data_IF_289122436553
#
_entry.id   IF_289122436553
#
_cell.length_a   1.000
_cell.length_b   1.000
_cell.length_c   1.000
_cell.angle_alpha   90.00
_cell.angle_beta   90.00
_cell.angle_gamma   90.00
#
_symmetry.space_group_name_H-M   'P 1'
#
loop_
_entity.id
_entity.type
_entity.pdbx_description
1 polymer ?
#
# COMPACT_ATOMS: atom_id res chain seq x y z
N UNK A 1 15.87 -8.96 14.17
CA UNK A 1 16.16 -8.37 13.01
C UNK A 1 15.25 -6.57 13.47
N UNK A 2 15.63 -5.75 12.66
CA UNK A 2 15.17 -4.08 13.08
C UNK A 2 13.78 -4.46 12.02
N UNK A 3 12.46 -3.69 12.63
CA UNK A 3 11.29 -2.83 12.43
C UNK A 3 11.89 -2.12 11.15
N UNK A 4 11.73 -2.55 10.16
CA UNK A 4 11.45 -1.42 8.76
C UNK A 4 9.66 -0.64 8.83
N UNK A 5 9.72 0.91 8.53
CA UNK A 5 8.71 1.45 8.47
C UNK A 5 9.02 2.63 7.43
N UNK A 6 7.78 2.76 6.71
CA UNK A 6 7.85 4.27 6.03
C UNK A 6 6.37 4.83 6.01
N UNK A 7 6.27 6.16 6.36
CA UNK A 7 5.16 6.61 6.30
C UNK A 7 5.11 7.10 4.86
N UNK A 8 3.97 7.78 4.30
CA UNK A 8 3.21 7.86 3.23
C UNK A 8 1.66 8.60 3.09
N UNK A 9 2.24 10.17 2.91
CA UNK A 9 0.77 10.75 2.49
C UNK A 9 0.81 10.61 1.04
N UNK A 10 -0.43 10.25 1.18
CA UNK A 10 -1.21 10.64 -0.26
C UNK A 10 -1.86 11.53 -0.76
N UNK A 11 -1.36 11.72 -2.22
CA UNK A 11 -1.40 12.92 -2.75
C UNK A 11 -2.48 12.72 -3.80
N UNK A 12 -3.16 13.72 -4.53
CA UNK A 12 -4.23 13.67 -5.29
C UNK A 12 -2.99 13.28 -7.03
N UNK A 13 -1.85 14.29 -6.66
CA UNK A 13 -0.81 14.34 -7.90
C UNK A 13 -0.28 12.73 -7.65
N UNK A 14 -0.06 12.00 -7.12
CA UNK A 14 0.79 10.54 -6.79
C UNK A 14 -0.37 9.64 -7.33
N UNK A 15 -1.53 10.17 -7.14
CA UNK A 15 -2.41 8.93 -7.80
C UNK A 15 -2.83 8.94 -9.36
N UNK A 16 -2.45 10.23 -9.90
CA UNK A 16 -2.97 10.60 -10.90
C UNK A 16 -1.42 9.91 -11.87
N UNK A 17 -0.34 10.47 -11.14
CA UNK A 17 0.79 9.54 -11.50
C UNK A 17 0.84 8.25 -11.84
N UNK A 18 0.08 7.45 -11.44
CA UNK A 18 0.18 6.33 -10.74
C UNK A 18 -0.85 5.36 -11.84
N UNK A 19 -2.11 6.42 -11.91
CA UNK A 19 -3.09 6.10 -13.15
C UNK A 19 -2.35 5.97 -14.08
N UNK A 20 -1.62 7.04 -14.85
CA UNK A 20 -0.89 7.13 -15.86
C UNK A 20 0.03 6.53 -16.08
N UNK A 21 1.14 5.84 -15.25
CA UNK A 21 1.99 4.84 -15.20
C UNK A 21 2.07 3.52 -15.48
N UNK A 22 0.39 2.69 -14.90
CA UNK A 22 -0.18 1.64 -14.32
C UNK A 22 -0.76 1.07 -15.89
N UNK A 23 -1.85 2.41 -16.16
CA UNK A 23 -2.87 2.25 -17.08
C UNK A 23 -3.91 2.03 -16.47
N UNK A 24 -3.89 2.13 -15.29
CA UNK A 24 -5.59 1.93 -14.68
C UNK A 24 -5.90 3.19 -14.35
N UNK A 25 -7.05 3.41 -15.42
CA UNK A 25 -7.50 5.08 -15.36
C UNK A 25 -8.99 4.90 -14.87
N UNK A 26 -9.59 4.13 -14.41
CA UNK A 26 -10.48 3.48 -12.97
C UNK A 26 -10.98 5.36 -12.92
N UNK A 27 -12.23 5.75 -12.57
CA UNK A 27 -12.69 6.81 -12.49
C UNK A 27 -12.41 6.65 -11.32
N UNK A 28 -12.71 5.91 -9.95
CA UNK A 28 -12.55 5.89 -8.63
C UNK A 28 -11.72 6.52 -8.37
N UNK A 29 -10.58 6.74 -8.94
CA UNK A 29 -9.17 7.37 -8.74
C UNK A 29 -8.75 8.85 -9.37
N UNK A 30 -9.44 9.12 -10.18
CA UNK A 30 -9.90 10.17 -10.58
C UNK A 30 -10.94 11.32 -10.92
N UNK A 31 -11.81 10.68 -10.45
CA UNK A 31 -13.46 12.09 -10.39
C UNK A 31 -13.87 11.63 -9.36
N UNK A 32 -14.02 12.35 -8.51
CA UNK A 32 -14.68 12.66 -6.64
C UNK A 32 -15.85 12.60 -7.20
N UNK A 33 -16.56 13.39 -8.31
CA UNK A 33 -18.15 13.05 -8.33
C UNK A 33 -18.58 11.66 -8.79
N UNK A 34 -17.83 10.95 -9.59
CA UNK A 34 -18.16 9.68 -10.00
C UNK A 34 -17.87 8.77 -8.71
N UNK A 35 -16.49 8.84 -8.06
CA UNK A 35 -16.65 7.94 -6.98
C UNK A 35 -17.65 8.02 -6.07
N UNK A 36 -18.09 9.03 -5.80
CA UNK A 36 -19.50 9.35 -4.76
C UNK A 36 -20.36 8.80 -5.13
N UNK A 37 -20.87 8.47 -6.63
CA UNK A 37 -22.38 8.32 -7.20
C UNK A 37 -22.19 6.63 -6.86
N UNK A 38 -20.73 5.95 -6.90
CA UNK A 38 -21.06 4.54 -6.41
C UNK A 38 -20.78 4.58 -4.74
N UNK A 39 -20.70 5.16 -4.04
CA UNK A 39 -20.68 5.11 -3.20
C UNK A 39 -19.69 5.48 -2.16
N UNK A 40 -18.35 5.92 -2.82
CA UNK A 40 -17.63 6.11 -2.12
C UNK A 40 -16.82 7.28 -1.31
N UNK A 41 -16.02 7.71 -0.51
CA UNK A 41 -16.38 9.25 0.51
C UNK A 41 -15.54 10.44 -1.07
N UNK A 42 -15.01 9.69 -2.07
CA UNK A 42 -14.49 10.37 -2.66
C UNK A 42 -13.39 9.68 -3.60
N UNK A 43 -12.23 10.48 -4.50
CA UNK A 43 -11.04 9.60 -4.62
C UNK A 43 -10.29 8.83 -3.60
N UNK A 44 -10.17 7.47 -4.57
CA UNK A 44 -9.05 6.89 -3.48
C UNK A 44 -8.24 6.33 -4.36
N UNK A 45 -7.47 6.03 -3.26
CA UNK A 45 -5.90 5.36 -3.98
C UNK A 45 -5.45 4.08 -4.80
N UNK A 46 -4.97 3.41 -5.54
CA UNK A 46 -5.22 2.56 -6.12
C UNK A 46 -4.89 1.26 -5.28
N UNK A 47 -4.96 0.22 -4.90
CA UNK A 47 -4.74 -1.18 -4.34
C UNK A 47 -3.34 -1.62 -4.54
N UNK A 48 -3.37 -1.71 -5.63
CA UNK A 48 -2.04 -2.11 -6.21
C UNK A 48 -0.86 -0.84 -6.38
N UNK A 49 -0.76 0.48 -6.23
CA UNK A 49 0.20 1.35 -5.57
C UNK A 49 0.64 1.08 -4.18
N UNK A 50 -0.50 0.86 -3.35
CA UNK A 50 -0.45 0.51 -2.01
C UNK A 50 0.59 -0.42 -1.57
N UNK A 51 0.04 -1.81 -2.32
CA UNK A 51 0.99 -2.98 -2.21
C UNK A 51 1.97 -2.95 -3.16
N UNK A 52 2.59 -1.81 -4.09
CA UNK A 52 3.70 -1.29 -4.76
C UNK A 52 4.50 -0.98 -3.63
N UNK A 53 4.43 -0.04 -2.25
CA UNK A 53 5.10 0.42 -1.48
C UNK A 53 5.63 -0.53 -0.60
N UNK A 54 4.41 -1.17 -0.51
CA UNK A 54 4.45 -2.23 0.70
C UNK A 54 5.82 -3.65 0.47
N UNK A 55 5.74 -3.36 -0.45
CA UNK A 55 6.57 -4.64 -1.72
C UNK A 55 7.64 -3.98 -1.46
N UNK A 56 8.11 -2.25 -1.14
CA UNK A 56 9.66 -1.58 -1.58
C UNK A 56 9.76 -1.73 -0.07
N UNK A 57 9.00 -2.13 1.04
CA UNK A 57 9.72 -1.86 2.04
C UNK A 57 10.10 -3.33 2.85
N UNK A 58 9.29 -4.25 2.38
CA UNK A 58 9.34 -5.82 2.29
C UNK A 58 10.88 -5.74 1.74
N UNK A 59 11.02 -5.67 0.72
CA UNK A 59 12.30 -5.54 -0.06
C UNK A 59 13.51 -5.11 1.03
N UNK A 60 13.68 -3.87 0.64
CA UNK A 60 13.94 -3.16 2.50
C UNK A 60 14.63 -4.13 3.30
N UNK A 61 13.49 -4.27 3.82
CA UNK A 61 13.75 -5.50 4.81
C UNK A 61 14.38 -6.76 4.86
N UNK A 62 14.09 -7.37 3.40
CA UNK A 62 14.50 -8.65 3.07
C UNK A 62 16.71 -8.14 2.46
N UNK A 63 16.66 -7.17 2.45
CA UNK A 63 18.42 -6.92 2.02
C UNK A 63 18.08 -6.76 0.67
N UNK A 64 17.31 -6.35 0.37
CA UNK A 64 17.09 -6.01 -1.58
C UNK A 64 16.09 -6.55 -2.34
N UNK A 65 15.83 -6.06 -2.90
CA UNK A 65 14.78 -6.29 -4.12
C UNK A 65 14.90 -8.13 -4.17
N UNK A 66 16.21 -8.17 -4.94
CA UNK A 66 16.55 -9.27 -5.80
C UNK A 66 15.96 -10.53 -4.62
N UNK A 67 15.93 -10.26 -3.52
CA UNK A 67 15.90 -11.70 -2.26
C UNK A 67 14.35 -11.92 -2.06
N UNK A 68 13.28 -10.55 -2.53
CA UNK A 68 12.00 -10.99 -2.67
C UNK A 68 11.55 -12.00 -3.44
N UNK A 69 10.73 -13.22 -2.38
CA UNK A 69 10.23 -14.15 -3.37
C UNK A 69 8.84 -14.05 -3.79
N UNK A 70 7.88 -13.71 -2.48
CA UNK A 70 6.56 -13.59 -2.91
C UNK A 70 5.85 -12.59 -1.95
N UNK A 71 5.30 -12.09 -2.21
CA UNK A 71 4.60 -10.67 -0.81
C UNK A 71 2.84 -11.00 -1.35
N UNK A 72 2.02 -11.30 -0.29
CA UNK A 72 0.87 -11.34 -0.09
C UNK A 72 0.21 -10.31 0.86
N UNK A 73 -0.97 -9.88 0.32
CA UNK A 73 -2.17 -8.99 1.22
C UNK A 73 -3.72 -9.19 0.67
N UNK A 74 -4.23 -8.40 1.66
CA UNK A 74 -5.70 -8.23 1.32
C UNK A 74 -5.99 -6.77 1.22
N UNK A 75 -6.87 -6.55 0.34
CA UNK A 75 -6.84 -4.82 0.71
C UNK A 75 -8.46 -4.79 1.01
N UNK A 76 -8.08 -4.06 2.59
CA UNK A 76 -9.33 -3.99 3.48
C UNK A 76 -9.94 -2.44 3.52
N UNK A 77 -9.53 -1.39 3.79
CA UNK A 77 -9.57 -0.63 3.72
C UNK A 77 -9.14 0.49 2.22
N UNK A 78 -10.38 1.66 2.21
CA UNK A 78 -9.91 2.65 1.72
C UNK A 78 -8.70 4.30 1.68
N UNK A 79 -8.23 4.53 0.77
CA UNK A 79 -7.21 5.44 1.52
C UNK A 79 -7.28 6.80 0.38
N UNK A 80 -7.24 7.48 1.21
CA UNK A 80 -7.95 9.02 0.58
C UNK A 80 -6.85 10.19 0.13
N UNK A 81 -6.66 11.38 -0.65
CA UNK A 81 -5.69 12.30 -0.78
C UNK A 81 -5.83 12.51 0.78
N UNK A 82 -4.57 12.64 0.85
CA UNK A 82 -4.09 13.67 2.31
C UNK A 82 -4.20 12.34 4.16
N UNK A 83 -4.47 11.15 3.64
CA UNK A 83 -4.30 10.13 4.07
C UNK A 83 -3.00 9.79 4.49
N UNK A 84 -2.33 9.48 5.52
CA UNK A 84 -0.90 9.06 5.94
C UNK A 84 -0.98 7.79 6.21
N UNK A 85 -0.54 6.76 5.17
CA UNK A 85 -0.50 5.42 6.03
C UNK A 85 1.05 5.05 6.14
N UNK A 86 1.22 4.22 7.04
CA UNK A 86 2.79 3.85 7.65
C UNK A 86 2.83 2.00 7.57
N UNK A 87 3.46 1.98 6.43
CA UNK A 87 4.07 0.58 6.05
C UNK A 87 5.10 0.05 6.31
N UNK A 88 5.01 -0.86 7.24
CA UNK A 88 6.10 -1.70 8.15
C UNK A 88 6.17 -3.29 7.84
N UNK A 89 7.45 -3.52 8.16
CA UNK A 89 8.27 -4.90 7.88
C UNK A 89 8.77 -5.50 9.29
N UNK A 90 8.57 -6.15 9.61
CA UNK A 90 9.00 -7.23 10.88
C UNK A 90 8.97 -8.34 10.53
N UNK A 91 10.37 -9.50 11.01
CA UNK A 91 10.96 -10.24 11.07
C UNK A 91 9.55 -11.64 11.91
N UNK A 92 9.28 -12.58 11.50
CA UNK A 92 8.29 -13.58 11.26
C UNK A 92 8.89 -14.80 11.01
N UNK A 93 10.55 -14.92 11.43
CA UNK A 93 10.75 -16.01 11.21
C UNK A 93 12.08 -16.44 10.10
N UNK A 94 12.75 -17.27 10.38
CA UNK A 94 14.09 -17.33 8.60
C UNK A 94 13.37 -17.32 7.06
N UNK A 95 13.36 -16.08 6.56
CA UNK A 95 12.62 -15.96 5.40
C UNK A 95 11.52 -15.32 5.44
N UNK A 96 10.90 -14.99 6.61
CA UNK A 96 9.52 -14.87 6.37
C UNK A 96 9.64 -12.88 6.96
N UNK A 97 8.73 -12.53 6.69
CA UNK A 97 7.98 -11.07 7.39
C UNK A 97 6.75 -10.85 7.41
N UNK A 98 6.58 -10.14 8.53
CA UNK A 98 4.70 -9.83 9.00
C UNK A 98 4.74 -7.90 8.05
N UNK A 99 4.22 -7.75 7.30
CA UNK A 99 3.66 -6.81 6.92
C UNK A 99 2.23 -6.39 7.58
N UNK A 100 2.75 -4.76 7.85
CA UNK A 100 1.55 -3.62 8.29
C UNK A 100 1.49 -2.68 7.45
N UNK A 101 -0.15 -1.99 6.95
CA UNK A 101 -0.23 -1.10 6.62
C UNK A 101 -1.63 -0.36 7.33
N UNK A 102 -1.15 0.90 8.30
CA UNK A 102 -2.08 1.23 8.98
C UNK A 102 -2.31 2.99 8.93
N UNK A 103 -3.50 3.21 8.35
CA UNK A 103 -3.83 5.06 8.52
C UNK A 103 -3.39 5.47 9.17
N UNK A 104 -3.59 6.71 9.95
CA UNK A 104 -3.54 7.80 10.72
C UNK A 104 -4.39 8.03 11.49
N UNK A 105 -5.42 7.04 11.66
CA UNK A 105 -6.69 6.85 12.53
C UNK A 105 -6.42 5.48 12.99
N UNK A 106 -5.36 4.58 12.86
CA UNK A 106 -5.35 3.18 13.53
C UNK A 106 -5.90 2.27 12.66
N UNK A 107 -6.61 2.63 11.41
CA UNK A 107 -7.57 1.24 10.57
C UNK A 107 -6.21 0.78 9.83
N UNK A 108 -6.83 -0.43 10.05
CA UNK A 108 -5.47 -1.56 8.83
C UNK A 108 -5.91 -1.25 7.41
N UNK A 109 -4.92 -0.45 6.49
CA UNK A 109 -5.61 -0.73 4.91
C UNK A 109 -4.99 -1.46 4.04
N UNK A 110 -4.41 -2.52 4.62
CA UNK A 110 -3.98 -3.59 4.22
C UNK A 110 -3.61 -5.03 5.28
N UNK A 111 -4.50 -6.10 4.72
CA UNK A 111 -4.45 -6.56 6.43
C UNK A 111 -4.27 -8.01 5.53
N UNK A 112 -3.73 -9.49 6.33
CA UNK A 112 -2.97 -10.22 6.28
C UNK A 112 -1.72 -10.27 5.10
N UNK A 113 -1.50 -9.69 5.56
CA UNK A 113 -0.01 -9.01 4.96
C UNK A 113 1.42 -9.87 5.01
N UNK A 114 1.70 -10.38 4.32
CA UNK A 114 3.37 -11.10 4.93
C UNK A 114 4.23 -11.28 3.44
N UNK A 115 5.08 -11.59 3.56
CA UNK A 115 6.38 -11.89 2.58
C UNK A 115 7.31 -13.11 2.86
N UNK A 116 7.76 -13.35 1.97
CA UNK A 116 9.23 -14.34 1.80
C UNK A 116 10.25 -13.93 1.43
N UNK A 117 10.94 -14.02 1.26
CA UNK A 117 12.53 -13.81 1.02
C UNK A 117 13.28 -15.42 0.54
N UNK A 118 14.44 -14.92 0.49
CA UNK A 118 15.69 -16.02 0.27
C UNK A 118 17.10 -15.07 1.09
#
# INVERSE_FOLDING_TARGET
MKRIQREVTFSIAQIDAYADASGDHNPIHRDGDFARSVGLPGVIAHGLLQMGILASVASEAAGGAGRLRRIYCRFAGMVEPGDTVTFAAEDAGPGKLMLTAVNQRGDAVLTKASAEYR
#
